data_IF_891907382490
#
_entry.id   IF_891907382490
#
_cell.length_a   1.000
_cell.length_b   1.000
_cell.length_c   1.000
_cell.angle_alpha   90.00
_cell.angle_beta   90.00
_cell.angle_gamma   90.00
#
_symmetry.space_group_name_H-M   'P 1'
#
loop_
_entity.id
_entity.type
_entity.pdbx_description
1 polymer ?
#
# COMPACT_ATOMS: atom_id res chain seq x y z
N UNK A 1 34.33 -12.74 -31.99
CA UNK A 1 33.68 -12.13 -30.90
C UNK A 1 32.67 -10.86 -30.97
N UNK A 2 31.67 -11.85 -31.23
CA UNK A 2 30.28 -10.81 -31.29
C UNK A 2 29.91 -11.17 -29.50
N UNK A 3 30.39 -9.72 -29.53
CA UNK A 3 29.49 -8.39 -28.10
C UNK A 3 27.72 -8.97 -28.56
N UNK A 4 26.98 -9.66 -27.77
CA UNK A 4 25.56 -9.91 -27.55
C UNK A 4 25.38 -8.35 -27.57
N UNK A 5 24.27 -7.73 -28.53
CA UNK A 5 23.78 -6.26 -28.42
C UNK A 5 23.42 -5.85 -27.22
N UNK A 6 23.64 -4.81 -26.98
CA UNK A 6 23.32 -4.06 -26.07
C UNK A 6 22.26 -4.15 -25.40
N UNK A 7 21.61 -4.43 -23.96
CA UNK A 7 20.05 -3.95 -23.92
C UNK A 7 19.42 -3.38 -24.55
N UNK A 8 18.56 -3.10 -25.14
CA UNK A 8 17.77 -1.62 -26.36
C UNK A 8 17.61 -0.82 -24.71
N UNK A 9 18.22 0.09 -24.57
CA UNK A 9 17.96 1.31 -23.70
C UNK A 9 16.71 1.83 -23.53
N UNK A 10 16.05 2.13 -22.46
CA UNK A 10 14.73 2.25 -22.35
C UNK A 10 14.39 3.53 -23.23
N UNK A 11 12.92 3.66 -24.05
CA UNK A 11 12.99 4.80 -24.45
C UNK A 11 12.53 5.96 -24.12
N UNK A 12 12.83 5.79 -22.85
CA UNK A 12 12.75 7.11 -21.89
C UNK A 12 13.30 7.32 -20.89
N UNK A 13 14.06 8.42 -20.68
CA UNK A 13 14.50 8.86 -19.14
C UNK A 13 13.95 8.07 -18.36
N UNK A 14 15.38 7.78 -17.03
CA UNK A 14 14.60 7.54 -16.00
C UNK A 14 13.29 8.40 -14.95
N UNK A 15 13.45 9.61 -15.41
CA UNK A 15 12.89 10.66 -14.88
C UNK A 15 11.24 10.26 -15.45
N UNK A 16 11.32 10.21 -16.70
CA UNK A 16 9.75 9.67 -17.20
C UNK A 16 9.35 8.64 -17.00
N UNK A 17 10.11 7.74 -16.72
CA UNK A 17 9.68 6.63 -16.31
C UNK A 17 9.09 6.07 -14.90
N UNK A 18 9.79 6.71 -13.77
CA UNK A 18 9.13 7.46 -12.28
C UNK A 18 8.48 7.99 -12.06
N UNK A 19 8.31 8.99 -13.02
CA UNK A 19 7.26 10.30 -12.91
C UNK A 19 5.81 9.63 -13.47
N UNK A 20 6.02 9.24 -14.73
CA UNK A 20 4.78 8.26 -15.27
C UNK A 20 4.22 7.18 -14.30
N UNK A 21 5.08 6.70 -14.23
CA UNK A 21 4.85 5.69 -13.09
C UNK A 21 3.77 6.07 -11.81
N UNK A 22 4.43 7.00 -11.22
CA UNK A 22 3.94 7.61 -9.92
C UNK A 22 2.61 8.18 -10.40
N UNK A 23 2.39 8.72 -11.51
CA UNK A 23 1.21 9.34 -11.84
C UNK A 23 0.26 8.63 -11.93
N UNK A 24 0.59 7.55 -12.66
CA UNK A 24 -0.58 6.04 -12.72
C UNK A 24 -0.88 5.53 -11.56
N UNK A 25 0.09 5.63 -10.75
CA UNK A 25 -0.13 4.67 -9.37
C UNK A 25 -0.63 5.96 -8.08
N UNK A 26 -0.59 7.13 -8.16
CA UNK A 26 -1.86 8.35 -7.52
C UNK A 26 -2.99 7.78 -7.77
N UNK A 27 -3.22 7.98 -9.34
CA UNK A 27 -4.73 7.50 -9.23
C UNK A 27 -4.78 6.33 -9.43
N UNK A 28 -4.26 5.29 -9.21
CA UNK A 28 -5.01 3.85 -9.65
C UNK A 28 -5.18 3.44 -8.11
N UNK A 29 -4.18 3.93 -7.13
CA UNK A 29 -4.09 3.76 -5.56
C UNK A 29 -5.22 4.44 -5.14
N UNK A 30 -5.61 5.49 -5.59
CA UNK A 30 -6.94 6.89 -5.15
C UNK A 30 -8.32 6.18 -5.57
N UNK A 31 -8.21 5.63 -7.25
CA UNK A 31 -9.53 4.85 -7.48
C UNK A 31 -9.65 3.35 -6.74
N UNK A 32 -8.75 2.61 -6.38
CA UNK A 32 -9.24 1.64 -6.39
C UNK A 32 -9.14 1.07 -4.97
N UNK A 33 -8.61 1.96 -4.20
CA UNK A 33 -8.33 1.64 -2.82
C UNK A 33 -8.78 3.04 -1.90
N UNK A 34 -8.70 4.30 -2.06
CA UNK A 34 -8.92 5.14 -1.23
C UNK A 34 -10.40 5.79 -1.64
N UNK A 35 -10.63 5.65 -2.51
CA UNK A 35 -12.47 6.26 -2.77
C UNK A 35 -13.40 4.83 -2.35
N UNK A 36 -13.33 3.78 -1.88
CA UNK A 36 -13.82 2.63 -1.86
C UNK A 36 -15.21 3.11 0.00
N UNK A 37 -14.37 3.93 0.42
CA UNK A 37 -14.93 4.09 1.80
C UNK A 37 -15.92 5.33 1.80
N UNK A 38 -15.90 6.18 -0.10
CA UNK A 38 -17.11 7.25 -0.05
C UNK A 38 -18.52 6.19 -0.57
N UNK A 39 -18.28 4.82 -1.26
CA UNK A 39 -19.23 4.46 -1.47
C UNK A 39 -20.01 3.43 -0.73
N UNK A 40 -19.48 3.01 0.53
CA UNK A 40 -20.28 2.19 1.71
C UNK A 40 -21.42 2.93 2.60
N UNK A 41 -21.76 4.14 2.32
CA UNK A 41 -23.00 4.79 3.01
C UNK A 41 -23.79 4.80 1.78
N UNK A 42 -23.77 5.31 0.59
CA UNK A 42 -24.52 4.74 -0.41
C UNK A 42 -25.14 3.67 -0.70
N UNK A 43 -24.25 2.64 -0.66
CA UNK A 43 -24.58 1.27 -0.99
C UNK A 43 -25.51 0.69 0.32
N UNK A 44 -25.14 1.17 1.36
CA UNK A 44 -26.43 0.92 2.45
C UNK A 44 -27.66 1.35 2.64
N UNK A 45 -27.50 2.77 2.01
CA UNK A 45 -28.95 3.19 1.62
C UNK A 45 -29.72 2.41 0.60
N UNK A 46 -28.89 2.40 -0.43
CA UNK A 46 -29.93 2.15 -1.69
C UNK A 46 -30.33 0.22 -1.43
N UNK A 47 -29.11 -0.74 -0.94
CA UNK A 47 -29.58 -2.27 -0.91
C UNK A 47 -29.33 -2.28 0.69
N UNK A 48 -29.51 -1.73 1.73
CA UNK A 48 -29.91 -2.29 3.09
C UNK A 48 -28.48 -2.94 3.79
N UNK A 49 -27.43 -3.33 2.54
CA UNK A 49 -26.43 -4.29 2.61
C UNK A 49 -25.61 -3.63 4.81
N UNK A 50 -25.32 -4.28 5.35
CA UNK A 50 -24.33 -4.05 6.42
C UNK A 50 -23.11 -3.43 6.16
N UNK A 51 -22.54 -2.83 6.92
CA UNK A 51 -20.87 -2.28 6.85
C UNK A 51 -20.08 -4.06 6.71
N UNK A 52 -20.16 -4.84 7.15
CA UNK A 52 -19.74 -5.92 7.24
C UNK A 52 -19.91 -6.50 6.05
N UNK A 53 -21.25 -6.27 5.23
CA UNK A 53 -21.28 -7.31 4.04
C UNK A 53 -20.34 -6.72 2.64
N UNK A 54 -20.62 -4.90 3.11
CA UNK A 54 -19.93 -4.33 2.04
C UNK A 54 -18.42 -4.44 2.08
N UNK A 55 -17.60 -4.38 3.37
CA UNK A 55 -16.26 -4.49 3.57
C UNK A 55 -15.88 -5.49 3.42
N UNK A 56 -16.72 -6.62 3.14
CA UNK A 56 -15.85 -8.16 3.00
C UNK A 56 -15.90 -8.16 1.54
N UNK A 57 -16.60 -7.80 0.45
CA UNK A 57 -16.14 -7.36 -0.69
C UNK A 57 -14.30 -6.79 -0.83
N UNK A 58 -14.33 -5.49 -0.30
CA UNK A 58 -12.89 -5.30 0.07
C UNK A 58 -11.90 -5.90 -0.02
N UNK A 59 -12.30 -6.58 1.45
CA UNK A 59 -11.28 -7.99 2.29
C UNK A 59 -11.14 -8.84 0.65
N UNK A 60 -12.06 -9.73 -0.11
CA UNK A 60 -11.87 -10.60 -0.79
C UNK A 60 -11.28 -10.03 -1.98
N UNK A 61 -11.35 -8.72 -2.30
CA UNK A 61 -10.29 -8.29 -3.37
C UNK A 61 -8.97 -8.11 -3.14
N UNK A 62 -8.23 -7.43 -1.98
CA UNK A 62 -7.30 -7.70 -1.01
C UNK A 62 -6.56 -9.11 -1.30
N UNK A 63 -7.25 -9.87 -0.91
CA UNK A 63 -6.81 -11.32 -0.26
C UNK A 63 -6.50 -12.12 -2.29
N UNK A 64 -7.49 -11.21 -2.57
CA UNK A 64 -7.14 -12.28 -4.22
C UNK A 64 -5.99 -11.14 -4.74
N UNK A 65 -5.87 -10.15 -4.80
CA UNK A 65 -4.81 -9.23 -5.11
C UNK A 65 -3.35 -9.71 -4.70
N UNK A 66 -3.27 -10.23 -3.51
CA UNK A 66 -2.55 -10.77 -3.17
C UNK A 66 -2.03 -12.12 -3.39
N UNK A 67 -2.94 -13.09 -3.94
CA UNK A 67 -2.46 -14.44 -4.44
C UNK A 67 -2.33 -14.22 -5.83
N UNK A 68 -3.13 -13.91 -6.72
CA UNK A 68 -2.91 -13.15 -7.79
C UNK A 68 -1.30 -12.51 -8.19
N UNK A 69 -0.66 -12.06 -6.99
CA UNK A 69 0.26 -11.13 -7.17
C UNK A 69 1.49 -12.18 -7.65
N UNK A 70 1.73 -13.53 -6.64
CA UNK A 70 2.65 -14.39 -7.06
C UNK A 70 2.24 -14.25 -9.02
N UNK A 71 1.56 -15.31 -9.06
CA UNK A 71 1.62 -15.94 -11.05
C UNK A 71 1.58 -14.21 -11.63
N UNK A 72 1.22 -12.87 -11.32
CA UNK A 72 1.31 -11.77 -12.30
C UNK A 72 2.59 -11.51 -12.19
N UNK A 73 3.48 -11.57 -10.54
CA UNK A 73 4.69 -11.27 -10.48
C UNK A 73 5.63 -11.64 -11.46
N UNK A 74 5.65 -12.95 -11.48
CA UNK A 74 6.14 -14.31 -12.51
C UNK A 74 6.28 -13.82 -13.94
N UNK A 75 4.94 -13.53 -14.53
CA UNK A 75 4.78 -13.20 -15.59
C UNK A 75 5.38 -11.98 -16.02
N UNK A 76 5.20 -10.89 -15.48
CA UNK A 76 5.55 -9.37 -15.22
C UNK A 76 7.41 -9.69 -15.56
N UNK A 77 8.06 -10.31 -14.84
CA UNK A 77 9.28 -10.86 -14.53
C UNK A 77 10.33 -11.32 -16.32
N UNK A 78 9.03 -11.92 -16.97
CA UNK A 78 9.30 -12.83 -18.06
C UNK A 78 8.93 -11.74 -18.98
N UNK A 79 7.86 -11.08 -19.64
CA UNK A 79 6.86 -10.27 -20.20
C UNK A 79 7.27 -8.63 -20.63
N UNK A 80 7.85 -8.21 -19.18
CA UNK A 80 7.75 -6.61 -18.83
C UNK A 80 6.70 -6.56 -18.12
N UNK A 81 6.27 -5.60 -17.87
CA UNK A 81 4.96 -4.38 -16.90
C UNK A 81 3.62 -3.91 -18.10
N UNK A 82 4.54 -3.44 -18.93
CA UNK A 82 3.72 -2.72 -20.33
C UNK A 82 2.45 -3.05 -20.03
N UNK A 83 1.99 -4.21 -20.93
CA UNK A 83 0.51 -4.76 -20.88
C UNK A 83 -0.06 -5.54 -19.52
N UNK A 84 0.43 -6.07 -18.58
CA UNK A 84 0.12 -5.91 -17.34
C UNK A 84 -0.31 -4.71 -16.25
N UNK A 85 -0.04 -3.51 -16.57
CA UNK A 85 0.12 -2.77 -15.83
C UNK A 85 -1.22 -1.86 -16.55
N UNK A 86 -1.51 -1.77 -17.93
CA UNK A 86 -2.13 -1.17 -18.66
C UNK A 86 -3.28 -1.81 -18.89
N UNK A 87 -3.49 -3.18 -19.42
CA UNK A 87 -4.59 -3.92 -19.04
C UNK A 87 -5.06 -3.93 -17.98
N UNK A 88 -4.28 -4.13 -16.71
CA UNK A 88 -5.01 -4.08 -15.89
C UNK A 88 -5.81 -3.15 -15.00
N UNK A 89 -5.20 -1.63 -15.65
CA UNK A 89 -5.65 -0.60 -15.19
C UNK A 89 -7.29 -0.54 -16.35
N UNK A 90 -6.81 -0.49 -17.17
CA UNK A 90 -8.40 -0.93 -18.64
C UNK A 90 -9.54 -2.26 -17.94
N UNK A 91 -9.03 -3.31 -17.22
CA UNK A 91 -9.94 -4.06 -16.46
C UNK A 91 -10.15 -3.44 -15.54
N UNK A 92 -9.60 -2.62 -14.73
CA UNK A 92 -9.93 -1.80 -13.49
C UNK A 92 -11.51 -1.45 -13.78
N UNK A 93 -11.06 -0.33 -14.95
CA UNK A 93 -11.67 1.03 -15.30
C UNK A 93 -13.67 -0.03 -16.09
N UNK A 94 -12.98 -1.47 -16.78
CA UNK A 94 -14.16 -2.32 -16.92
C UNK A 94 -15.12 -2.50 -15.80
N UNK A 95 -14.37 -2.67 -14.79
CA UNK A 95 -14.95 -3.45 -13.49
C UNK A 95 -15.63 -2.42 -12.42
N UNK A 96 -14.95 -1.44 -12.65
CA UNK A 96 -15.60 0.02 -12.17
C UNK A 96 -17.32 0.63 -12.65
N UNK A 97 -17.28 0.44 -14.04
CA UNK A 97 -18.16 0.13 -15.18
C UNK A 97 -19.60 -0.92 -14.78
N UNK A 98 -18.83 -1.72 -14.30
CA UNK A 98 -19.76 -3.45 -14.19
C UNK A 98 -20.04 -3.14 -12.36
N UNK A 99 -19.54 -2.70 -11.91
CA UNK A 99 -20.06 -2.07 -10.01
C UNK A 99 -21.23 -1.28 -10.48
N UNK A 100 -20.77 -0.28 -11.41
CA UNK A 100 -22.02 0.78 -10.65
C UNK A 100 -23.18 0.20 -11.43
N UNK A 101 -23.44 -0.83 -11.95
CA UNK A 101 -24.75 -1.72 -12.34
C UNK A 101 -25.22 -2.52 -11.57
N UNK A 102 -24.56 -3.14 -10.32
CA UNK A 102 -24.77 -4.13 -9.46
C UNK A 102 -25.76 -3.86 -8.72
N UNK A 103 -27.00 -5.06 -8.74
CA UNK A 103 -28.33 -5.46 -7.90
C UNK A 103 -28.03 -5.98 -7.09
N UNK A 104 -26.74 -7.30 -6.99
CA UNK A 104 -26.73 -8.79 -5.77
C UNK A 104 -25.30 -8.02 -5.19
N UNK A 105 -25.45 -8.47 -3.91
CA UNK A 105 -24.38 -8.84 -2.89
C UNK A 105 -23.50 -10.10 -3.92
N UNK A 106 -23.89 -10.79 -4.21
CA UNK A 106 -23.03 -11.81 -4.94
C UNK A 106 -22.50 -11.21 -6.10
N UNK A 107 -23.03 -10.81 -7.27
CA UNK A 107 -22.12 -9.90 -8.07
C UNK A 107 -21.50 -8.94 -7.35
N UNK A 108 -21.53 -8.53 -6.48
CA UNK A 108 -20.78 -7.17 -6.16
C UNK A 108 -19.26 -7.93 -5.50
N UNK A 109 -19.66 -9.44 -4.63
CA UNK A 109 -18.03 -10.19 -4.52
C UNK A 109 -17.37 -10.69 -5.76
N UNK A 110 -18.18 -11.18 -6.61
CA UNK A 110 -17.57 -11.03 -8.17
C UNK A 110 -16.61 -10.34 -8.80
N UNK A 111 -17.52 -9.14 -8.25
CA UNK A 111 -16.81 -7.89 -9.47
C UNK A 111 -15.26 -7.67 -8.31
N UNK A 112 -15.14 -8.24 -7.45
CA UNK A 112 -14.41 -7.68 -6.14
C UNK A 112 -12.90 -8.81 -6.44
N UNK A 113 -13.60 -9.95 -6.54
CA UNK A 113 -12.47 -10.96 -6.77
C UNK A 113 -11.46 -10.85 -8.47
N UNK A 114 -12.39 -9.95 -9.42
CA UNK A 114 -11.89 -9.71 -10.28
C UNK A 114 -11.20 -8.49 -10.61
N UNK A 115 -11.47 -7.42 -9.54
CA UNK A 115 -10.82 -6.65 -9.43
C UNK A 115 -9.67 -6.41 -8.50
N UNK A 116 -9.45 -8.29 -7.61
CA UNK A 116 -8.42 -8.12 -7.04
C UNK A 116 -7.18 -8.82 -8.22
N UNK A 117 -7.56 -9.17 -9.23
CA UNK A 117 -6.98 -9.32 -10.07
C UNK A 117 -6.26 -7.85 -10.90
N UNK A 118 -7.41 -7.30 -11.05
CA UNK A 118 -7.01 -5.94 -11.97
C UNK A 118 -5.39 -5.06 -11.11
N UNK A 119 -5.75 -4.87 -9.44
CA UNK A 119 -5.06 -4.93 -8.70
C UNK A 119 -3.51 -4.94 -8.76
N UNK A 120 -3.24 -6.50 -8.36
CA UNK A 120 -2.34 -7.41 -8.46
C UNK A 120 -1.46 -7.08 -9.91
N UNK A 121 -2.35 -6.63 -11.16
CA UNK A 121 -1.65 -6.68 -12.13
C UNK A 121 -1.35 -4.72 -12.64
N UNK A 122 -1.54 -3.96 -11.55
CA UNK A 122 -1.48 -2.54 -11.59
C UNK A 122 -0.99 -1.62 -10.72
N UNK A 123 -0.60 -2.37 -9.35
CA UNK A 123 -0.44 -1.67 -8.48
C UNK A 123 1.01 -1.52 -8.02
N UNK A 124 1.52 -0.81 -6.63
CA UNK A 124 2.57 -0.83 -6.27
C UNK A 124 3.49 -1.61 -6.22
N UNK A 125 3.40 -3.35 -6.34
CA UNK A 125 4.24 -4.19 -6.70
C UNK A 125 4.81 -3.84 -7.82
N UNK A 126 4.18 -4.23 -8.90
CA UNK A 126 4.40 -4.45 -10.21
C UNK A 126 5.23 -2.82 -10.48
N UNK A 127 4.37 -1.95 -10.27
CA UNK A 127 5.31 -0.97 -10.31
C UNK A 127 7.01 -0.52 -9.99
N UNK A 128 6.91 -1.20 -8.49
CA UNK A 128 8.79 -1.18 -7.98
C UNK A 128 9.51 -1.98 -8.65
N UNK A 129 8.42 -3.44 -9.17
CA UNK A 129 9.60 -4.12 -10.24
C UNK A 129 10.07 -3.53 -11.29
N UNK A 130 9.27 -2.74 -11.96
CA UNK A 130 9.41 -2.03 -12.98
C UNK A 130 10.41 -0.84 -13.16
N UNK A 131 10.39 0.09 -12.00
CA UNK A 131 11.27 0.85 -11.42
C UNK A 131 12.87 0.51 -11.12
N UNK A 132 12.90 -0.62 -10.19
CA UNK A 132 14.05 -1.24 -10.01
C UNK A 132 14.71 -2.00 -11.16
N UNK A 133 14.06 -2.45 -12.26
CA UNK A 133 14.78 -3.41 -13.38
C UNK A 133 14.94 -1.87 -14.80
N UNK A 134 14.51 -1.26 -14.49
CA UNK A 134 14.60 0.05 -15.86
C UNK A 134 15.16 1.24 -15.47
N UNK A 135 15.28 1.59 -14.30
CA UNK A 135 15.97 3.18 -13.51
C UNK A 135 17.67 2.50 -13.10
N UNK A 136 18.69 3.70 -13.78
CA UNK A 136 19.91 3.43 -13.19
C UNK A 136 19.80 3.60 -11.58
N UNK A 137 19.11 4.62 -11.38
CA UNK A 137 19.22 4.78 -9.87
C UNK A 137 17.84 4.41 -9.24
N UNK A 138 17.61 3.09 -9.11
CA UNK A 138 16.36 2.70 -8.47
C UNK A 138 16.01 2.90 -6.56
N UNK A 139 17.09 3.18 -6.15
CA UNK A 139 16.73 3.80 -4.69
C UNK A 139 16.06 5.20 -4.89
N UNK A 140 16.33 5.85 -5.79
CA UNK A 140 15.74 7.13 -6.07
C UNK A 140 14.88 7.06 -6.47
N UNK A 141 14.13 6.33 -7.48
CA UNK A 141 13.19 6.07 -8.38
C UNK A 141 12.05 5.54 -7.05
N UNK A 142 12.35 4.65 -6.21
CA UNK A 142 11.20 3.83 -4.89
C UNK A 142 10.73 5.14 -4.36
N UNK A 143 11.87 5.92 -3.84
CA UNK A 143 11.76 7.13 -3.31
C UNK A 143 10.94 7.97 -3.67
N UNK A 144 11.02 8.56 -4.93
CA UNK A 144 9.93 9.53 -5.52
C UNK A 144 8.62 8.38 -5.57
N UNK A 145 8.37 7.14 -5.98
CA UNK A 145 7.32 6.02 -6.25
C UNK A 145 6.81 6.57 -5.03
N UNK A 146 7.40 6.40 -3.72
CA UNK A 146 6.53 6.00 -2.99
C UNK A 146 5.97 7.53 -1.56
N UNK A 147 6.88 8.60 -2.31
CA UNK A 147 6.29 9.66 -1.93
C UNK A 147 4.93 10.02 -2.44
N UNK A 148 5.17 9.91 -4.08
CA UNK A 148 3.97 10.77 -4.83
C UNK A 148 2.71 10.06 -4.92
N UNK A 149 3.37 8.66 -4.21
CA UNK A 149 2.03 7.79 -4.02
C UNK A 149 1.44 7.84 -3.13
N UNK A 150 1.87 8.52 -1.97
CA UNK A 150 1.42 9.20 -0.46
C UNK A 150 0.57 10.42 -1.09
N UNK A 151 0.14 10.77 -2.02
CA UNK A 151 -0.35 11.99 -2.53
C UNK A 151 -1.99 11.69 -3.05
N UNK A 152 -2.18 10.01 -3.47
CA UNK A 152 -2.92 9.45 -4.04
C UNK A 152 -4.52 9.71 -2.81
N UNK A 153 -4.42 9.98 -1.73
CA UNK A 153 -5.81 10.32 -1.82
C UNK A 153 -6.73 11.58 -1.51
N UNK A 154 -5.21 12.55 -1.79
CA UNK A 154 -5.57 14.10 -1.59
C UNK A 154 -5.97 13.92 -3.46
N UNK A 155 -5.59 13.42 -3.78
CA UNK A 155 -5.63 13.65 -5.73
C UNK A 155 -7.16 12.98 -5.90
N UNK A 156 -7.72 12.32 -5.55
CA UNK A 156 -9.00 11.09 -5.79
C UNK A 156 -10.11 11.48 -5.19
N UNK A 157 -9.76 11.22 -3.70
CA UNK A 157 -11.05 11.25 -2.97
C UNK A 157 -11.55 12.36 -2.73
N UNK A 158 -11.44 13.44 -3.04
CA UNK A 158 -12.22 14.92 -3.17
C UNK A 158 -12.83 14.88 -4.43
N UNK A 159 -12.11 14.38 -5.41
CA UNK A 159 -12.42 14.20 -6.86
C UNK A 159 -14.06 12.92 -6.65
N UNK A 160 -13.19 11.96 -6.15
CA UNK A 160 -14.90 11.37 -6.13
C UNK A 160 -16.06 11.60 -5.11
N UNK A 161 -15.71 12.15 -3.79
CA UNK A 161 -16.71 12.62 -2.92
C UNK A 161 -17.75 13.59 -4.29
N UNK A 162 -17.24 14.84 -4.65
CA UNK A 162 -17.53 15.30 -5.90
C UNK A 162 -18.42 14.87 -6.58
N UNK A 163 -17.95 13.71 -7.14
CA UNK A 163 -18.47 13.12 -8.22
C UNK A 163 -19.99 12.34 -7.79
N UNK A 164 -19.61 11.94 -6.64
CA UNK A 164 -20.89 10.88 -5.88
C UNK A 164 -21.92 11.67 -5.49
N UNK A 165 -21.45 13.49 -4.86
CA UNK A 165 -22.64 14.03 -4.32
C UNK A 165 -23.27 14.96 -5.72
N UNK A 166 -22.97 14.92 -6.52
CA UNK A 166 -23.17 15.57 -8.11
C UNK A 166 -23.82 14.90 -8.84
N UNK A 167 -24.15 13.86 -8.69
CA UNK A 167 -24.33 12.61 -10.21
C UNK A 167 -24.46 10.94 -9.52
N UNK A 168 -24.82 11.06 -8.10
CA UNK A 168 -24.85 9.68 -7.18
C UNK A 168 -23.74 8.46 -7.65
N UNK A 169 -23.78 7.85 -6.73
CA UNK A 169 -22.39 6.78 -6.46
C UNK A 169 -22.22 6.10 -7.70
N UNK A 170 -23.59 5.37 -8.89
CA UNK A 170 -23.29 4.63 -9.86
C UNK A 170 -22.71 5.99 -10.82
N UNK A 171 -22.89 6.97 -11.05
CA UNK A 171 -22.12 8.31 -12.24
C UNK A 171 -20.79 7.86 -11.53
N UNK A 172 -20.58 8.12 -9.95
CA UNK A 172 -19.17 8.39 -9.56
C UNK A 172 -18.49 7.36 -10.14
N UNK A 173 -18.94 6.07 -10.01
CA UNK A 173 -18.14 4.88 -10.55
C UNK A 173 -17.59 5.13 -11.97
N UNK A 174 -18.40 5.71 -12.85
CA UNK A 174 -18.61 5.65 -14.41
C UNK A 174 -17.33 7.13 -14.33
N UNK A 175 -17.03 7.60 -13.61
CA UNK A 175 -16.35 8.92 -13.65
C UNK A 175 -14.70 8.43 -13.16
N UNK A 176 -14.81 7.68 -11.79
CA UNK A 176 -13.63 7.36 -11.59
C UNK A 176 -12.72 5.94 -13.00
N UNK A 177 -14.03 5.31 -13.33
CA UNK A 177 -13.55 4.72 -14.35
C UNK A 177 -12.70 5.01 -15.86
N UNK A 178 -13.44 6.44 -16.34
CA UNK A 178 -12.81 7.33 -17.17
C UNK A 178 -11.58 8.06 -16.54
N UNK A 179 -11.19 7.98 -15.34
CA UNK A 179 -9.46 8.39 -14.89
C UNK A 179 -9.15 7.55 -14.98
N UNK A 180 -9.62 6.10 -14.49
CA UNK A 180 -8.53 4.98 -14.68
C UNK A 180 -8.18 4.51 -16.37
N UNK A 181 -8.88 4.63 -17.08
CA UNK A 181 -8.47 4.95 -18.38
C UNK A 181 -8.09 5.82 -19.11
N UNK A 182 -7.95 6.90 -19.23
CA UNK A 182 -7.31 8.04 -19.77
C UNK A 182 -6.07 8.26 -18.90
N UNK A 183 -6.10 8.27 -17.70
CA UNK A 183 -5.02 8.44 -16.82
C UNK A 183 -3.59 6.83 -16.50
N UNK A 184 -4.03 6.52 -15.45
CA UNK A 184 -3.14 5.33 -15.73
C UNK A 184 -3.05 4.25 -16.64
N UNK A 185 -4.07 3.71 -17.53
CA UNK A 185 -3.87 3.04 -18.79
C UNK A 185 -3.44 2.93 -20.00
N UNK A 186 -3.46 4.75 -20.00
CA UNK A 186 -2.97 5.02 -21.04
C UNK A 186 -1.31 5.75 -20.74
N UNK A 187 -1.37 5.77 -19.65
CA UNK A 187 0.64 6.52 -19.14
C UNK A 187 1.13 5.15 -19.26
N UNK A 188 0.98 4.30 -19.05
CA UNK A 188 1.20 3.10 -18.44
C UNK A 188 1.17 2.17 -20.05
N UNK A 189 0.43 2.29 -20.85
CA UNK A 189 0.50 1.86 -22.26
C UNK A 189 1.85 2.78 -23.04
N UNK A 190 1.98 4.28 -22.79
CA UNK A 190 3.08 5.01 -23.07
C UNK A 190 3.90 4.94 -22.67
N UNK A 191 4.40 5.10 -21.44
CA UNK A 191 5.71 5.13 -20.95
C UNK A 191 6.01 4.11 -20.72
N UNK A 192 5.83 2.95 -20.59
CA UNK A 192 6.14 1.56 -20.54
C UNK A 192 6.96 1.01 -21.65
N UNK A 193 6.71 1.72 -22.68
CA UNK A 193 7.30 1.13 -24.00
C UNK A 193 8.76 1.04 -24.17
N UNK A 194 9.25 -0.54 -24.72
CA UNK A 194 10.64 -0.67 -24.59
C UNK A 194 10.99 -1.49 -23.16
N UNK A 195 10.61 -1.46 -21.90
CA UNK A 195 10.64 -1.54 -20.35
C UNK A 195 10.97 -3.00 -20.18
N UNK A 196 11.95 -3.70 -19.74
CA UNK A 196 12.57 -5.61 -19.73
C UNK A 196 11.66 -5.79 -17.94
N UNK A 197 12.05 -6.90 -18.00
CA UNK A 197 11.69 -7.68 -17.35
C UNK A 197 12.73 -7.66 -16.03
N UNK A 198 12.31 -8.37 -14.93
CA UNK A 198 13.51 -7.87 -14.00
C UNK A 198 14.47 -9.87 -14.29
N UNK A 199 13.68 -10.59 -14.58
CA UNK A 199 14.59 -11.88 -15.19
C UNK A 199 15.45 -11.77 -16.79
N UNK A 200 14.78 -11.05 -17.37
CA UNK A 200 15.82 -10.57 -18.56
C UNK A 200 16.42 -10.01 -18.17
N UNK A 201 16.67 -8.71 -17.25
CA UNK A 201 17.40 -8.00 -17.07
C UNK A 201 18.96 -9.30 -15.99
N UNK A 202 18.18 -9.61 -15.15
CA UNK A 202 18.91 -10.83 -14.19
C UNK A 202 19.80 -11.67 -15.26
N UNK A 203 19.07 -12.45 -16.06
CA UNK A 203 19.94 -13.37 -17.04
C UNK A 203 21.21 -12.34 -18.04
N UNK A 204 20.98 -11.06 -18.05
CA UNK A 204 21.77 -10.45 -18.92
C UNK A 204 23.20 -10.07 -18.21
N UNK A 205 22.38 -10.01 -16.73
CA UNK A 205 24.05 -9.41 -15.65
C UNK A 205 24.66 -10.91 -15.22
N UNK A 206 23.91 -11.90 -14.97
CA UNK A 206 24.70 -13.27 -14.75
C UNK A 206 25.45 -13.81 -16.43
N UNK A 207 24.96 -13.22 -17.98
CA UNK A 207 25.81 -13.70 -18.85
C UNK A 207 27.13 -12.80 -18.78
N UNK A 208 26.74 -11.78 -18.48
CA UNK A 208 28.28 -10.62 -18.73
C UNK A 208 28.90 -11.22 -17.54
N UNK A 209 28.40 -11.36 -16.70
CA UNK A 209 29.18 -11.95 -14.95
C UNK A 209 30.03 -13.18 -15.43
N UNK A 210 29.67 -13.87 -16.06
CA UNK A 210 30.10 -14.99 -16.69
C UNK A 210 31.35 -15.27 -17.72
N UNK A 211 30.82 -13.92 -18.95
CA UNK A 211 31.68 -13.51 -20.08
C UNK A 211 33.37 -13.22 -19.07
N UNK A 212 32.98 -12.68 -17.68
CA UNK A 212 33.95 -11.68 -17.11
C UNK A 212 34.84 -12.78 -16.20
N UNK A 213 34.59 -13.58 -16.56
CA UNK A 213 35.29 -15.21 -15.33
C UNK A 213 34.69 -14.84 -14.14
N UNK A 214 33.56 -14.21 -13.49
CA UNK A 214 33.18 -14.05 -12.45
C UNK A 214 32.14 -15.15 -11.59
N UNK A 215 32.59 -16.00 -10.90
CA UNK A 215 31.13 -17.02 -10.48
C UNK A 215 30.47 -16.69 -9.38
N UNK A 216 28.94 -16.79 -9.45
CA UNK A 216 27.92 -16.42 -8.52
C UNK A 216 28.88 -17.06 -7.18
N UNK A 217 28.71 -16.33 -6.38
CA UNK A 217 29.14 -16.61 -4.66
C UNK A 217 28.10 -17.67 -4.41
N UNK A 218 28.17 -18.97 -4.61
CA UNK A 218 27.27 -19.65 -3.85
C UNK A 218 27.25 -19.68 -1.95
N UNK A 219 26.41 -19.05 -1.90
CA UNK A 219 25.62 -18.86 -0.17
C UNK A 219 25.48 -20.12 0.91
N UNK A 220 26.43 -20.55 1.37
CA UNK A 220 26.90 -21.31 2.47
C UNK A 220 25.58 -21.06 3.16
N UNK A 221 24.34 -21.61 3.72
CA UNK A 221 22.96 -21.78 4.37
C UNK A 221 21.91 -21.05 3.83
N UNK A 222 20.74 -21.22 4.23
CA UNK A 222 19.48 -20.36 4.06
C UNK A 222 19.55 -19.13 4.58
N UNK A 223 19.99 -17.84 5.05
CA UNK A 223 19.18 -16.72 5.61
C UNK A 223 18.62 -16.44 5.91
N UNK A 224 17.07 -16.85 5.22
CA UNK A 224 15.93 -17.12 5.58
C UNK A 224 15.68 -18.16 6.83
N UNK A 225 16.00 -19.27 6.45
CA UNK A 225 15.96 -20.39 7.68
C UNK A 225 16.19 -20.10 8.77
N UNK A 226 17.32 -18.96 9.04
CA UNK A 226 17.94 -18.38 10.12
C UNK A 226 17.47 -17.22 10.79
N UNK A 227 16.92 -16.32 9.75
CA UNK A 227 15.52 -15.14 10.09
C UNK A 227 14.66 -15.85 10.69
N UNK A 228 14.26 -16.95 10.08
CA UNK A 228 12.87 -17.68 10.32
C UNK A 228 13.06 -18.41 12.18
N UNK A 229 13.89 -18.70 12.10
CA UNK A 229 14.28 -19.19 13.60
C UNK A 229 14.44 -18.48 14.75
N UNK A 230 14.86 -16.99 14.56
CA UNK A 230 14.91 -15.94 15.60
C UNK A 230 13.64 -15.24 16.08
N UNK A 231 13.46 -15.45 17.23
CA UNK A 231 12.58 -14.70 17.96
C UNK A 231 12.41 -13.29 17.18
N UNK A 232 13.44 -12.31 16.87
CA UNK A 232 13.47 -11.05 16.71
C UNK A 232 12.56 -11.02 14.80
N UNK A 233 12.24 -11.96 14.04
CA UNK A 233 11.99 -11.96 12.66
C UNK A 233 10.26 -12.31 13.02
N UNK A 234 9.90 -12.93 14.28
CA UNK A 234 8.29 -13.13 14.70
C UNK A 234 7.78 -11.78 15.63
N UNK A 235 8.91 -11.24 16.49
CA UNK A 235 8.54 -10.04 16.68
C UNK A 235 8.40 -8.74 16.04
N UNK A 236 9.31 -8.58 14.86
CA UNK A 236 8.96 -7.66 13.31
C UNK A 236 7.72 -8.29 12.97
N UNK A 237 7.04 -9.67 13.00
CA UNK A 237 6.04 -10.19 12.09
C UNK A 237 4.76 -9.68 13.28
N UNK A 238 4.90 -9.79 13.82
CA UNK A 238 3.48 -9.36 15.20
C UNK A 238 3.47 -7.60 15.18
N UNK A 239 4.57 -6.71 15.27
CA UNK A 239 4.49 -5.27 14.93
C UNK A 239 4.22 -5.03 13.94
N UNK A 240 4.78 -5.40 12.66
CA UNK A 240 4.20 -4.98 11.48
C UNK A 240 2.48 -5.54 10.97
N UNK A 241 2.26 -6.37 11.36
CA UNK A 241 1.04 -7.31 11.51
C UNK A 241 0.09 -6.12 11.93
N UNK A 242 0.60 -5.57 13.01
CA UNK A 242 -0.53 -4.36 13.71
C UNK A 242 -0.69 -3.74 13.41
N UNK A 243 0.49 -2.69 12.76
CA UNK A 243 0.88 -1.24 11.81
C UNK A 243 -0.15 -1.59 10.52
N UNK A 244 0.42 -3.24 9.74
CA UNK A 244 -0.82 -3.45 8.50
C UNK A 244 -2.41 -3.51 9.21
N UNK A 245 -2.46 -4.21 10.29
CA UNK A 245 -3.97 -4.12 10.23
C UNK A 245 -4.80 -2.93 10.56
N UNK A 246 -4.13 -2.00 11.80
CA UNK A 246 -4.57 -0.23 11.87
C UNK A 246 -4.73 -0.14 10.98
N UNK A 247 -3.30 0.28 9.91
CA UNK A 247 -4.04 1.12 8.90
C UNK A 247 -5.10 0.52 7.78
N UNK A 248 -4.96 -0.72 7.13
CA UNK A 248 -5.90 -1.20 5.94
C UNK A 248 -7.37 -0.71 7.11
N UNK A 249 -7.48 -0.75 8.53
CA UNK A 249 -8.98 -0.75 8.98
C UNK A 249 -9.17 1.05 8.76
N UNK A 250 -8.14 1.77 9.33
CA UNK A 250 -8.60 3.13 9.05
C UNK A 250 -8.29 3.92 7.44
N UNK A 251 -7.95 3.00 6.34
CA UNK A 251 -8.19 3.12 5.41
C UNK A 251 -9.52 3.01 4.75
N UNK A 252 -10.54 1.92 5.06
CA UNK A 252 -11.97 2.07 5.02
C UNK A 252 -12.90 2.40 5.94
N UNK A 253 -12.51 2.70 7.42
CA UNK A 253 -13.12 2.94 8.38
C UNK A 253 -13.15 4.55 9.10
N UNK A 254 -11.92 5.28 8.56
CA UNK A 254 -11.76 6.94 9.17
C UNK A 254 -12.55 7.56 8.89
N UNK A 255 -13.35 7.45 7.83
CA UNK A 255 -14.15 8.53 7.57
C UNK A 255 -15.32 8.26 8.34
N UNK A 256 -16.35 6.86 7.78
CA UNK A 256 -17.29 6.64 8.93
C UNK A 256 -17.23 7.02 10.80
N UNK A 257 -15.92 6.64 11.11
CA UNK A 257 -15.44 7.18 12.01
C UNK A 257 -15.75 8.79 12.59
N UNK A 258 -15.23 9.46 11.84
CA UNK A 258 -15.08 11.34 11.88
C UNK A 258 -16.31 11.41 11.57
N UNK A 259 -17.49 10.68 11.12
CA UNK A 259 -18.80 11.09 10.47
C UNK A 259 -19.71 10.67 11.60
N UNK A 260 -19.28 9.75 12.43
CA UNK A 260 -20.16 9.29 13.74
C UNK A 260 -19.88 10.21 14.97
N UNK A 261 -18.30 10.82 14.87
CA UNK A 261 -18.14 12.27 15.76
C UNK A 261 -18.79 13.39 15.62
N UNK A 262 -19.14 13.35 14.48
CA UNK A 262 -20.82 14.28 14.42
C UNK A 262 -19.55 15.58 13.62
N UNK A 263 -18.63 15.09 12.69
CA UNK A 263 -18.21 16.27 11.92
C UNK A 263 -19.02 16.09 10.72
N UNK A 264 -18.96 17.16 10.09
CA UNK A 264 -19.64 17.01 8.24
C UNK A 264 -18.93 16.34 7.38
N UNK A 265 -19.60 15.90 6.40
CA UNK A 265 -19.24 14.74 5.14
C UNK A 265 -18.06 15.60 4.84
N UNK A 266 -17.73 16.85 4.35
CA UNK A 266 -17.10 17.65 3.20
C UNK A 266 -15.66 17.59 4.69
N UNK A 267 -15.76 18.18 5.68
CA UNK A 267 -14.81 17.89 6.80
C UNK A 267 -14.46 16.44 7.11
N UNK A 268 -15.12 15.52 6.78
CA UNK A 268 -14.85 14.06 6.87
C UNK A 268 -13.66 13.24 6.12
N UNK A 269 -14.19 14.12 4.93
CA UNK A 269 -13.33 13.80 3.18
C UNK A 269 -11.81 14.32 3.73
N UNK A 270 -12.12 15.97 3.72
CA UNK A 270 -10.42 17.01 3.78
C UNK A 270 -9.67 16.03 4.94
N UNK A 271 -10.11 15.74 6.11
CA UNK A 271 -9.24 15.09 7.20
C UNK A 271 -8.87 13.41 6.66
N UNK A 272 -9.74 13.01 5.68
CA UNK A 272 -9.67 11.89 5.28
C UNK A 272 -8.11 11.92 3.77
N UNK A 273 -8.39 12.53 3.04
CA UNK A 273 -7.31 13.11 1.96
C UNK A 273 -6.14 13.21 2.51
N UNK A 274 -6.29 14.45 3.76
CA UNK A 274 -4.88 15.29 4.22
C UNK A 274 -3.80 13.78 4.53
N UNK A 275 -4.31 12.60 4.86
CA UNK A 275 -3.83 11.80 6.11
C UNK A 275 -2.54 11.14 4.91
N UNK A 276 -3.05 11.22 3.39
CA UNK A 276 -1.57 11.18 2.71
C UNK A 276 -0.11 12.30 2.87
N UNK A 277 -0.71 13.43 2.51
CA UNK A 277 0.15 14.42 2.75
C UNK A 277 1.13 14.64 4.17
N UNK A 278 0.08 14.14 5.10
CA UNK A 278 0.74 14.03 6.19
C UNK A 278 1.51 12.83 6.24
N UNK A 279 1.29 11.50 5.54
CA UNK A 279 2.74 10.81 5.78
C UNK A 279 3.38 10.81 4.96
N UNK A 280 3.51 11.97 3.63
CA UNK A 280 4.85 12.29 3.07
C UNK A 280 5.30 12.87 3.97
N UNK A 281 4.86 14.09 4.60
CA UNK A 281 5.49 15.37 5.82
C UNK A 281 6.23 14.48 6.45
N UNK A 282 5.71 13.67 7.18
CA UNK A 282 6.53 12.29 8.04
C UNK A 282 7.67 11.96 7.52
N UNK A 283 7.80 11.38 6.11
CA UNK A 283 9.18 10.63 5.51
C UNK A 283 9.84 11.65 5.35
N UNK A 284 9.59 13.11 4.69
CA UNK A 284 10.51 13.85 4.64
C UNK A 284 11.00 14.92 5.96
N UNK A 285 10.25 14.72 6.87
CA UNK A 285 10.94 15.32 8.52
C UNK A 285 11.71 14.22 8.86
N UNK A 286 11.86 13.09 8.29
CA UNK A 286 12.76 12.15 9.44
C UNK A 286 13.90 12.01 8.15
N UNK A 287 13.85 12.37 6.77
CA UNK A 287 15.10 12.43 6.15
C UNK A 287 15.35 14.03 6.46
N UNK A 288 15.01 14.74 6.48
CA UNK A 288 15.81 16.27 6.89
C UNK A 288 16.16 16.53 8.40
N UNK A 289 15.65 15.53 9.20
CA UNK A 289 15.98 15.76 10.67
C UNK A 289 17.01 14.93 11.23
N UNK A 290 16.63 13.80 10.78
CA UNK A 290 18.05 12.63 10.67
C UNK A 290 18.04 11.85 9.65
N UNK A 291 18.94 12.43 8.59
CA UNK A 291 18.77 11.43 6.94
C UNK A 291 19.75 9.91 7.30
N UNK A 292 20.28 9.58 8.83
CA UNK A 292 21.68 8.73 9.05
C UNK A 292 20.81 7.57 10.24
N UNK A 293 19.30 8.37 10.69
CA UNK A 293 17.84 7.25 11.34
C UNK A 293 18.25 6.40 11.27
N UNK A 294 18.26 5.52 12.10
CA UNK A 294 18.53 3.83 12.39
C UNK A 294 17.15 3.58 12.66
N UNK A 295 16.56 2.73 12.08
CA UNK A 295 15.53 1.98 12.25
C UNK A 295 14.28 1.75 13.52
N UNK A 296 15.36 0.98 14.67
CA UNK A 296 16.29 1.15 16.10
C UNK A 296 15.09 2.89 16.68
N UNK A 297 16.05 3.82 16.24
CA UNK A 297 15.60 5.41 16.72
C UNK A 297 14.22 5.50 15.79
N UNK A 298 13.87 5.69 14.46
CA UNK A 298 13.12 6.12 14.35
C UNK A 298 11.50 5.78 14.59
N UNK A 299 11.67 4.08 14.66
CA UNK A 299 10.49 3.00 15.18
C UNK A 299 10.25 3.23 16.72
N UNK A 300 11.24 3.69 17.50
CA UNK A 300 10.93 3.87 19.09
C UNK A 300 10.01 5.02 19.10
N UNK A 301 9.87 6.21 18.48
CA UNK A 301 9.41 7.17 18.04
C UNK A 301 8.20 6.75 17.14
N UNK A 302 7.82 6.22 16.34
CA UNK A 302 7.35 6.25 15.33
C UNK A 302 5.92 5.50 15.79
N UNK A 303 6.37 3.93 16.70
CA UNK A 303 4.64 3.11 17.18
C UNK A 303 4.38 4.13 18.01
N UNK A 304 4.82 4.54 19.28
CA UNK A 304 4.30 5.56 20.40
C UNK A 304 3.37 6.33 19.32
N UNK A 305 4.00 7.04 18.73
CA UNK A 305 3.39 8.40 17.87
C UNK A 305 2.26 7.75 17.11
N UNK A 306 2.28 6.82 16.50
CA UNK A 306 1.27 6.00 15.89
C UNK A 306 0.13 5.64 17.13
N UNK A 307 0.24 5.24 17.88
CA UNK A 307 -0.73 5.19 19.00
C UNK A 307 -1.62 6.31 19.95
N UNK A 308 -0.58 7.31 19.83
CA UNK A 308 -0.99 8.62 20.15
C UNK A 308 -2.12 8.70 19.01
N UNK A 309 -1.63 8.86 17.86
CA UNK A 309 -2.55 9.06 16.80
C UNK A 309 -4.05 8.80 16.68
N UNK A 310 -4.28 7.61 17.55
CA UNK A 310 -5.55 7.10 17.73
C UNK A 310 -5.99 7.61 19.07
N UNK A 311 -5.57 7.39 20.09
CA UNK A 311 -5.76 8.58 21.34
C UNK A 311 -6.36 9.78 21.15
N UNK A 312 -5.58 11.07 20.17
CA UNK A 312 -6.08 11.80 19.65
C UNK A 312 -7.73 12.13 19.07
N UNK A 313 -7.74 10.94 18.23
CA UNK A 313 -8.78 10.70 17.64
C UNK A 313 -10.00 10.48 18.86
N UNK A 314 -9.72 9.83 19.80
CA UNK A 314 -10.48 9.29 20.70
C UNK A 314 -10.95 10.46 21.95
N UNK A 315 -9.91 11.24 21.87
CA UNK A 315 -10.11 12.13 23.31
C UNK A 315 -10.38 13.68 22.48
N UNK A 316 -9.55 14.01 21.06
CA UNK A 316 -9.08 15.40 20.90
C UNK A 316 -10.02 15.70 19.77
N UNK A 317 -10.27 14.61 18.44
CA UNK A 317 -11.24 14.98 17.89
C UNK A 317 -12.26 15.28 17.95
N UNK A 318 -13.17 14.71 18.94
CA UNK A 318 -14.49 15.19 18.97
C UNK A 318 -14.45 16.46 19.87
N UNK A 319 -13.33 17.17 20.17
CA UNK A 319 -13.30 18.85 20.18
C UNK A 319 -13.46 19.54 19.08
N UNK A 320 -13.48 18.96 18.23
CA UNK A 320 -13.78 19.91 16.95
C UNK A 320 -12.52 19.53 15.66
N UNK A 321 -12.48 20.61 14.54
CA UNK A 321 -11.82 20.78 13.73
C UNK A 321 -9.73 20.69 14.01
N UNK A 322 -10.02 21.26 14.85
CA UNK A 322 -8.76 21.67 15.35
C UNK A 322 -8.17 19.87 15.78
N UNK A 323 -8.39 19.16 16.60
CA UNK A 323 -8.65 18.24 17.17
C UNK A 323 -8.45 17.22 15.84
N UNK A 324 -9.33 17.15 15.26
CA UNK A 324 -9.20 15.90 13.87
C UNK A 324 -7.82 16.39 13.22
N UNK A 325 -7.79 17.62 12.73
CA UNK A 325 -6.42 17.91 12.00
C UNK A 325 -5.09 17.65 12.64
N UNK A 326 -5.07 17.54 13.82
CA UNK A 326 -3.99 17.01 15.15
C UNK A 326 -3.97 15.58 14.89
N UNK A 327 -4.67 15.03 15.02
CA UNK A 327 -5.26 13.44 14.60
C UNK A 327 -4.26 12.82 13.45
N UNK A 328 -5.26 13.50 12.32
CA UNK A 328 -4.58 13.46 11.09
C UNK A 328 -3.22 13.57 10.79
N UNK A 329 -1.89 14.63 11.60
CA UNK A 329 -1.42 15.14 11.22
C UNK A 329 -0.25 14.33 11.94
N UNK A 330 -0.52 13.66 13.46
CA UNK A 330 0.04 13.01 14.04
C UNK A 330 -0.22 11.46 13.64
N UNK A 331 -1.06 11.03 13.31
CA UNK A 331 -1.78 9.71 12.97
C UNK A 331 -0.28 9.47 11.14
N UNK A 332 -0.67 9.98 10.56
CA UNK A 332 -0.56 10.41 9.47
C UNK A 332 1.57 10.31 9.11
N UNK A 333 1.83 11.12 9.82
CA UNK A 333 3.20 11.62 10.00
C UNK A 333 4.15 10.14 10.51
N UNK A 334 3.15 9.44 11.68
CA UNK A 334 3.96 8.01 11.89
C UNK A 334 4.02 7.35 11.37
N UNK A 335 2.61 6.83 10.58
CA UNK A 335 2.11 6.03 9.28
C UNK A 335 3.36 5.92 8.49
N UNK A 336 3.69 7.09 7.71
CA UNK A 336 4.32 7.51 6.86
C UNK A 336 5.85 7.33 6.93
N UNK A 337 6.34 7.50 8.38
CA UNK A 337 7.88 6.98 9.29
C UNK A 337 7.75 5.28 9.59
N UNK A 338 6.53 5.18 9.58
CA UNK A 338 6.57 3.51 9.72
C UNK A 338 7.14 2.44 8.64
N UNK A 339 6.38 2.83 7.66
CA UNK A 339 6.54 2.07 6.10
C UNK A 339 8.41 2.49 5.58
N UNK A 340 9.10 3.49 6.46
CA UNK A 340 10.56 3.40 5.69
C UNK A 340 10.99 2.22 6.85
N UNK A 341 10.70 2.83 8.37
CA UNK A 341 11.54 1.70 9.28
C UNK A 341 11.23 0.00 9.01
N UNK A 342 9.76 -0.17 8.59
CA UNK A 342 9.82 -1.64 8.49
C UNK A 342 10.71 -2.05 7.48
N UNK A 343 11.25 -1.17 6.13
CA UNK A 343 12.12 -1.60 4.98
C UNK A 343 13.77 -1.67 5.96
N UNK A 344 13.59 -0.51 6.51
CA UNK A 344 15.05 -0.36 6.86
C UNK A 344 15.45 -1.21 8.17
N UNK A 345 14.09 -1.54 9.23
CA UNK A 345 14.92 -2.57 10.54
C UNK A 345 15.15 -4.16 10.14
N UNK A 346 14.56 -4.63 8.30
CA UNK A 346 14.87 -6.31 8.19
C UNK A 346 16.45 -5.91 7.74
N UNK A 347 16.96 -4.95 6.97
CA UNK A 347 18.22 -4.84 6.77
C UNK A 347 19.39 -4.43 8.11
N UNK A 348 18.44 -3.62 9.42
CA UNK A 348 19.55 -3.74 10.19
C UNK A 348 19.73 -4.82 11.40
N UNK A 349 18.55 -5.71 11.52
CA UNK A 349 18.78 -6.80 12.21
C UNK A 349 19.28 -7.97 11.18
N UNK A 350 19.15 -8.43 10.45
CA UNK A 350 19.69 -9.80 9.45
C UNK A 350 20.60 -9.38 8.43
N UNK A 351 20.98 -8.49 7.90
CA UNK A 351 21.78 -7.44 6.86
C UNK A 351 21.26 -7.79 5.71
N UNK A 352 21.74 -7.21 4.86
CA UNK A 352 21.45 -7.67 3.05
C UNK A 352 20.95 -8.57 2.87
N UNK A 353 22.28 -9.52 3.22
CA UNK A 353 22.00 -11.09 2.17
C UNK A 353 20.91 -11.71 2.75
N UNK A 354 20.16 -12.19 2.05
CA UNK A 354 18.67 -12.89 1.69
C UNK A 354 17.56 -11.96 2.15
N UNK A 355 18.04 -10.45 1.95
CA UNK A 355 17.10 -9.41 2.21
C UNK A 355 16.11 -9.65 1.29
N UNK A 356 15.42 -9.90 0.20
CA UNK A 356 14.24 -10.14 -0.76
C UNK A 356 13.94 -11.59 -0.23
N UNK A 357 14.08 -12.82 0.67
CA UNK A 357 13.12 -13.77 0.89
C UNK A 357 13.15 -13.44 2.47
N UNK A 358 14.00 -12.98 3.02
CA UNK A 358 13.19 -12.57 4.83
C UNK A 358 11.82 -11.24 4.80
N UNK A 359 12.68 -10.22 3.60
CA UNK A 359 11.07 -9.76 3.56
C UNK A 359 9.89 -9.89 3.08
N UNK A 360 10.46 -10.94 2.03
CA UNK A 360 9.05 -11.71 1.36
C UNK A 360 8.18 -12.45 2.27
N UNK A 361 9.18 -13.70 3.22
CA UNK A 361 8.25 -14.20 4.31
C UNK A 361 7.64 -13.19 5.27
N UNK A 362 8.24 -11.92 5.76
CA UNK A 362 7.69 -11.07 6.81
C UNK A 362 6.42 -10.63 6.36
N UNK A 363 6.39 -9.80 5.07
CA UNK A 363 4.88 -9.66 4.26
C UNK A 363 4.19 -10.87 4.32
N UNK A 364 4.63 -12.03 4.22
CA UNK A 364 3.64 -13.25 4.13
C UNK A 364 2.78 -13.56 5.24
N UNK A 365 3.36 -13.23 5.86
CA UNK A 365 3.06 -13.58 7.33
C UNK A 365 2.17 -12.49 8.06
N UNK A 366 2.21 -10.74 7.35
CA UNK A 366 1.42 -9.56 7.37
C UNK A 366 0.34 -10.05 6.32
N UNK A 367 -0.09 -10.78 5.43
CA UNK A 367 -1.05 -10.48 4.25
C UNK A 367 -2.41 -11.03 5.38
N UNK A 368 -2.87 -11.97 6.27
CA UNK A 368 -3.85 -12.32 6.41
C UNK A 368 -4.52 -10.97 7.18
N UNK A 369 -3.39 -10.75 8.48
CA UNK A 369 -3.81 -9.21 9.26
C UNK A 369 -4.45 -8.35 8.60
N UNK A 370 -3.46 -8.21 7.41
CA UNK A 370 -4.19 -6.74 6.76
C UNK A 370 -4.85 -6.94 5.58
N UNK A 371 -5.38 -8.36 5.40
CA UNK A 371 -6.82 -8.44 4.53
C UNK A 371 -7.92 -8.58 5.33
N UNK A 372 -7.61 -9.32 6.62
CA UNK A 372 -8.97 -9.01 7.60
C UNK A 372 -9.09 -7.96 7.99
N UNK A 373 -8.44 -7.13 8.17
CA UNK A 373 -8.25 -6.03 9.05
C UNK A 373 -9.84 -4.87 8.86
N UNK A 374 -10.33 -4.78 7.65
CA UNK A 374 -11.45 -4.18 7.07
C UNK A 374 -12.70 -5.02 7.41
N UNK A 375 -13.00 -6.06 7.78
CA UNK A 375 -14.24 -6.72 8.00
C UNK A 375 -13.99 -7.27 9.39
N UNK A 376 -12.77 -7.12 9.92
CA UNK A 376 -12.67 -7.60 11.39
C UNK A 376 -13.02 -6.45 11.81
N UNK A 377 -12.98 -5.07 11.71
CA UNK A 377 -13.61 -3.74 12.09
C UNK A 377 -14.54 -3.65 12.27
N UNK A 378 -15.18 -4.18 11.27
CA UNK A 378 -16.62 -3.75 10.18
C UNK A 378 -17.28 -4.57 11.26
N UNK A 379 -17.31 -6.12 11.61
CA UNK A 379 -17.94 -7.05 12.46
C UNK A 379 -17.65 -6.56 13.95
N UNK A 380 -16.86 -5.84 14.51
CA UNK A 380 -16.42 -5.53 15.45
C UNK A 380 -17.54 -4.33 16.02
N UNK A 381 -17.34 -3.40 14.60
CA UNK A 381 -18.72 -2.13 14.99
C UNK A 381 -20.09 -2.72 14.81
N UNK A 382 -20.44 -3.28 14.24
CA UNK A 382 -21.52 -4.12 14.28
C UNK A 382 -22.10 -4.60 15.16
N UNK A 383 -21.38 -5.34 15.75
CA UNK A 383 -21.49 -5.65 17.64
C UNK A 383 -21.63 -4.87 18.36
N UNK A 384 -20.88 -3.76 18.40
CA UNK A 384 -20.69 -3.01 19.43
C UNK A 384 -21.54 -1.85 19.10
N UNK A 385 -22.18 -1.21 17.76
CA UNK A 385 -23.28 -0.45 17.65
C UNK A 385 -22.71 0.70 17.44
N UNK A 386 -21.16 0.90 17.84
CA UNK A 386 -20.11 2.27 17.72
C UNK A 386 -18.96 1.61 17.40
N UNK A 387 -18.01 2.70 16.83
CA UNK A 387 -16.52 2.89 16.93
C UNK A 387 -15.63 3.21 17.63
N UNK A 388 -16.33 3.54 19.23
CA UNK A 388 -15.70 3.88 19.93
C UNK A 388 -15.06 2.45 20.60
N UNK A 389 -15.37 1.47 21.10
CA UNK A 389 -15.15 -0.14 21.56
C UNK A 389 -13.56 -0.48 20.15
N UNK A 390 -14.23 -0.25 19.42
CA UNK A 390 -13.28 -0.20 18.12
C UNK A 390 -12.08 0.15 18.07
N UNK A 391 -12.08 1.52 18.47
CA UNK A 391 -10.92 2.08 18.44
C UNK A 391 -9.68 1.87 19.72
N UNK A 392 -10.34 1.47 21.41
CA UNK A 392 -9.85 1.28 22.16
C UNK A 392 -9.04 -0.05 22.19
N UNK A 393 -9.40 -1.37 21.09
CA UNK A 393 -9.02 -2.27 20.58
C UNK A 393 -7.95 -2.09 19.91
N UNK A 394 -7.84 -0.82 18.79
CA UNK A 394 -6.83 -0.54 17.94
C UNK A 394 -5.33 -0.19 18.55
N UNK A 395 -6.26 0.32 19.55
CA UNK A 395 -5.19 1.03 20.24
C UNK A 395 -4.46 0.18 21.28
N UNK A 396 -5.09 -0.91 21.83
CA UNK A 396 -4.43 -2.10 22.56
C UNK A 396 -3.28 -3.08 21.66
N UNK A 397 -3.73 -2.86 20.46
CA UNK A 397 -3.41 -3.68 19.37
C UNK A 397 -2.01 -2.67 18.83
N UNK A 398 -1.67 -1.68 18.81
CA UNK A 398 -0.95 -0.95 18.47
C UNK A 398 -0.19 -0.77 20.04
N UNK A 399 -0.37 -0.78 21.12
CA UNK A 399 0.69 -1.11 22.50
C UNK A 399 1.51 -2.31 22.10
N UNK A 400 0.98 -3.84 21.58
CA UNK A 400 1.05 -4.89 21.40
C UNK A 400 2.50 -4.78 20.48
N UNK A 401 2.02 -4.43 18.80
CA UNK A 401 2.83 -4.07 18.49
C UNK A 401 4.17 -2.68 18.85
N UNK A 402 4.00 -2.00 19.41
CA UNK A 402 5.11 -0.81 19.95
C UNK A 402 5.78 -2.31 21.13
N UNK A 403 5.59 -2.73 21.94
CA UNK A 403 6.12 -3.97 22.73
C UNK A 403 6.65 -4.93 21.91
N UNK A 404 5.71 -5.23 21.02
CA UNK A 404 7.04 -6.41 20.16
C UNK A 404 7.66 -5.64 19.11
N UNK A 405 7.75 -3.98 18.64
CA UNK A 405 8.72 -3.54 17.82
C UNK A 405 10.61 -3.22 19.05
N UNK A 406 9.80 -2.68 20.37
CA UNK A 406 10.72 -2.56 21.46
C UNK A 406 11.58 -3.85 21.69
N UNK A 407 10.88 -4.89 21.89
CA UNK A 407 11.44 -6.33 22.17
C UNK A 407 12.58 -6.89 20.92
N UNK A 408 12.29 -7.06 19.97
CA UNK A 408 12.96 -7.09 18.87
C UNK A 408 13.98 -6.28 18.56
N UNK A 409 14.09 -5.28 19.32
CA UNK A 409 15.24 -4.26 19.13
C UNK A 409 16.43 -4.51 20.17
N UNK A 410 16.19 -5.71 21.72
CA UNK A 410 16.97 -6.20 22.03
C UNK A 410 17.95 -7.09 21.52
N UNK A 411 17.42 -7.68 20.54
CA UNK A 411 17.80 -9.11 19.90
C UNK A 411 19.60 -8.56 19.31
N UNK A 412 20.08 -9.61 18.67
CA UNK A 412 21.42 -9.70 18.17
C UNK A 412 21.54 -8.55 17.09
N UNK A 413 22.26 -7.99 16.66
CA UNK A 413 22.43 -7.40 15.49
C UNK A 413 23.73 -8.16 14.77
N UNK A 414 23.02 -7.97 13.33
CA UNK A 414 24.03 -8.21 12.15
C UNK A 414 25.65 -7.17 12.60
N UNK A 415 25.81 -7.74 13.18
CA UNK A 415 27.63 -7.09 13.07
C UNK A 415 27.76 -6.95 11.52
N UNK A 416 28.19 -6.00 10.91
CA UNK A 416 28.25 -5.26 9.63
C UNK A 416 30.08 -5.76 9.34
#
# INVERSE_FOLDING_TARGET
MNAAPPARPPKFNDNVIIFGIAIGQILTFGVLFHSFSLFVAPMQEEFGWTTTQITLAFTIGLFCADLFGIPVGHWVDRNGARWAMAGGSTFAAILLVVWSQVDSLWEFYAIWVALGLAQSLSLYNVAAAVVTANTHDYRRGLTWLAILTGLSSVAVVPFASLAIGAWGWRSGLIALAVVQILGPALIYFTVLRGTIGSRTLEYERRKAALSEGRLPSAALGSPLRTAMLSPTFWLFAVAFSVHWFVITSMLIHMLPIIQQMGAPHQVAVAIFAFNGPAAVIGRLALYVLDPKASARKSGRIAFPMFGAGVLLLIFVAPLGLWGLILFATVYGMSAGVLMVVRQTAIVEAFGIRGYGAITGALTTVCILPRTMAPVAVAVMRDSFGSYEPVLWILFGLIVLGTTAFWLALRGPQARN
#
